data_IF_679750463676
#
_entry.id   IF_679750463676
#
_cell.length_a   1.000
_cell.length_b   1.000
_cell.length_c   1.000
_cell.angle_alpha   90.00
_cell.angle_beta   90.00
_cell.angle_gamma   90.00
#
_symmetry.space_group_name_H-M   'P 1'
#
loop_
_entity.id
_entity.type
_entity.pdbx_description
1 polymer ?
#
# COMPACT_ATOMS: atom_id res chain seq x y z
N UNK A 1 -18.54 -68.66 -31.87
CA UNK A 1 -18.89 -68.08 -30.81
C UNK A 1 -18.63 -66.79 -30.41
N UNK A 2 -19.11 -65.80 -30.06
CA UNK A 2 -19.85 -65.10 -30.81
C UNK A 2 -19.20 -63.49 -30.57
N UNK A 3 -19.85 -62.24 -31.70
CA UNK A 3 -20.32 -61.33 -31.79
C UNK A 3 -20.07 -60.34 -30.43
N UNK A 4 -19.47 -58.83 -31.01
CA UNK A 4 -19.32 -57.97 -30.16
C UNK A 4 -20.38 -57.12 -29.52
N UNK A 5 -20.20 -56.30 -28.50
CA UNK A 5 -21.04 -54.93 -28.20
C UNK A 5 -19.95 -53.30 -27.78
N UNK A 6 -19.52 -52.64 -28.44
CA UNK A 6 -20.00 -51.04 -28.60
C UNK A 6 -20.16 -50.70 -27.24
N UNK A 7 -19.32 -49.13 -27.47
CA UNK A 7 -19.10 -48.33 -26.06
C UNK A 7 -20.31 -47.69 -26.19
N UNK A 8 -19.83 -46.54 -25.11
CA UNK A 8 -19.94 -45.54 -24.29
C UNK A 8 -19.40 -44.91 -23.34
N UNK A 9 -19.48 -43.62 -23.34
CA UNK A 9 -19.27 -42.36 -22.86
C UNK A 9 -18.36 -42.72 -20.92
N UNK A 10 -17.50 -41.53 -21.64
CA UNK A 10 -17.61 -40.15 -20.67
C UNK A 10 -17.28 -40.79 -19.04
N UNK A 11 -16.35 -40.46 -18.36
CA UNK A 11 -16.17 -39.67 -17.39
C UNK A 11 -14.86 -39.15 -17.37
N UNK A 12 -14.67 -37.80 -17.47
CA UNK A 12 -13.75 -36.68 -17.32
C UNK A 12 -13.71 -36.72 -15.92
N UNK A 13 -12.72 -37.44 -15.31
CA UNK A 13 -12.06 -37.21 -14.28
C UNK A 13 -10.91 -36.15 -14.16
N UNK A 14 -11.33 -35.24 -13.69
CA UNK A 14 -10.31 -33.89 -13.52
C UNK A 14 -8.52 -34.42 -13.06
N UNK A 15 -7.62 -34.00 -13.82
CA UNK A 15 -6.33 -34.36 -13.28
C UNK A 15 -6.53 -33.49 -11.78
N UNK A 16 -6.69 -34.25 -10.39
CA UNK A 16 -6.13 -34.08 -9.15
C UNK A 16 -4.72 -33.85 -9.46
N UNK A 17 -4.16 -32.72 -9.13
CA UNK A 17 -2.38 -32.99 -8.46
C UNK A 17 -1.79 -32.58 -9.52
N UNK A 18 -1.57 -31.24 -10.39
CA UNK A 18 -0.28 -30.98 -10.41
C UNK A 18 0.58 -30.70 -9.34
N UNK A 19 1.74 -32.23 -9.42
CA UNK A 19 2.43 -32.32 -8.57
C UNK A 19 3.64 -30.93 -8.81
N UNK A 20 4.18 -30.20 -7.81
CA UNK A 20 4.86 -29.25 -7.98
C UNK A 20 6.55 -29.48 -8.73
N UNK A 21 6.87 -28.35 -9.06
CA UNK A 21 8.28 -28.94 -9.95
C UNK A 21 9.08 -29.17 -9.06
N UNK A 22 10.37 -30.42 -9.51
CA UNK A 22 10.91 -30.47 -8.68
C UNK A 22 12.18 -29.47 -8.61
N UNK A 23 12.49 -28.96 -7.38
CA UNK A 23 13.29 -28.60 -6.98
C UNK A 23 13.41 -26.68 -7.00
N UNK A 24 11.81 -26.03 -6.58
CA UNK A 24 12.10 -24.58 -5.94
C UNK A 24 11.36 -25.39 -4.38
N UNK A 25 12.20 -24.93 -3.05
CA UNK A 25 11.38 -24.91 -2.13
C UNK A 25 9.67 -24.13 -1.66
N UNK A 26 9.29 -25.35 -1.52
CA UNK A 26 7.74 -24.46 -1.21
C UNK A 26 7.98 -23.51 -0.39
N UNK A 27 6.90 -22.49 -0.30
CA UNK A 27 6.82 -21.37 0.23
C UNK A 27 6.50 -21.87 1.94
N UNK A 28 6.89 -21.12 2.73
CA UNK A 28 6.75 -21.93 4.34
C UNK A 28 5.24 -20.87 4.57
N UNK A 29 4.63 -21.11 6.08
CA UNK A 29 3.54 -20.56 6.06
C UNK A 29 3.32 -19.27 6.11
N UNK A 30 4.34 -18.89 6.64
CA UNK A 30 4.84 -17.66 6.86
C UNK A 30 4.88 -16.98 5.77
N UNK A 31 5.36 -17.11 4.42
CA UNK A 31 5.80 -16.20 3.28
C UNK A 31 4.35 -16.61 2.42
N UNK A 32 3.87 -17.48 2.56
CA UNK A 32 1.75 -17.58 2.12
C UNK A 32 1.40 -16.78 3.07
N UNK A 33 1.55 -16.63 4.06
CA UNK A 33 0.43 -15.15 4.73
C UNK A 33 1.39 -14.01 3.82
N UNK A 34 2.17 -13.55 3.94
CA UNK A 34 3.10 -12.55 3.15
C UNK A 34 2.47 -11.97 1.90
N UNK A 35 2.69 -13.01 1.24
CA UNK A 35 1.96 -12.94 -0.09
C UNK A 35 0.77 -12.81 -0.18
N UNK A 36 0.05 -13.24 0.56
CA UNK A 36 -1.44 -13.30 0.84
C UNK A 36 -1.54 -11.43 1.17
N UNK A 37 -1.21 -11.22 2.11
CA UNK A 37 -1.10 -9.71 2.52
C UNK A 37 -0.42 -8.79 0.89
N UNK A 38 0.40 -9.20 0.45
CA UNK A 38 0.93 -8.22 -0.56
C UNK A 38 -0.16 -7.84 -1.33
N UNK A 39 -1.31 -9.21 -1.90
CA UNK A 39 -2.05 -9.22 -2.86
C UNK A 39 -3.22 -8.39 -2.42
N UNK A 40 -3.65 -8.62 -0.85
CA UNK A 40 -4.89 -7.54 -0.42
C UNK A 40 -4.51 -6.25 -0.63
N UNK A 41 -2.96 -5.59 -0.68
CA UNK A 41 -2.68 -4.41 -0.38
C UNK A 41 -2.79 -3.92 -2.13
N UNK A 42 -2.37 -4.94 -3.42
CA UNK A 42 -2.06 -4.33 -4.55
C UNK A 42 -3.77 -4.67 -4.80
N UNK A 43 -4.62 -5.18 -4.55
CA UNK A 43 -6.31 -5.48 -4.71
C UNK A 43 -6.97 -3.78 -4.16
N UNK A 44 -6.06 -2.78 -2.82
CA UNK A 44 -6.35 -2.12 -2.26
C UNK A 44 -6.18 -1.12 -3.09
N UNK A 45 -4.86 -1.01 -3.72
CA UNK A 45 -4.47 0.26 -4.31
C UNK A 45 -5.21 0.33 -5.53
N UNK A 46 -5.61 -0.63 -6.27
CA UNK A 46 -5.95 -0.52 -7.53
C UNK A 46 -7.79 -0.26 -7.42
N UNK A 47 -8.19 -0.03 -5.96
CA UNK A 47 -9.30 -0.14 -5.99
C UNK A 47 -10.61 -1.04 -5.99
N UNK A 48 -9.75 -2.00 -6.09
CA UNK A 48 -11.05 -3.88 -6.31
C UNK A 48 -11.02 -3.88 -4.64
N UNK A 49 -11.65 -3.06 -4.09
CA UNK A 49 -12.53 -3.02 -2.66
C UNK A 49 -13.11 -4.56 -1.89
N UNK A 50 -13.96 -5.21 -3.03
CA UNK A 50 -14.49 -6.16 -2.31
C UNK A 50 -13.58 -7.81 -2.45
N UNK A 51 -12.49 -7.66 -3.94
CA UNK A 51 -11.19 -8.49 -3.63
C UNK A 51 -10.47 -8.59 -2.45
N UNK A 52 -9.95 -7.07 -2.01
CA UNK A 52 -9.16 -6.98 -1.14
C UNK A 52 -9.71 -6.87 0.57
N UNK A 53 -10.54 -7.04 0.89
CA UNK A 53 -11.44 -7.30 1.44
C UNK A 53 -11.25 -8.62 1.93
N UNK A 54 -11.75 -10.09 0.79
CA UNK A 54 -11.52 -11.40 1.00
C UNK A 54 -10.01 -12.16 0.68
N UNK A 55 -9.37 -11.20 0.61
CA UNK A 55 -7.50 -12.00 0.60
C UNK A 55 -7.54 -11.55 2.07
N UNK A 56 -7.75 -10.03 2.66
CA UNK A 56 -7.46 -9.95 3.96
C UNK A 56 -7.69 -10.74 5.00
N UNK A 57 -9.04 -11.19 4.44
CA UNK A 57 -9.87 -12.25 6.08
C UNK A 57 -9.46 -13.38 6.63
N UNK A 58 -8.48 -14.00 5.76
CA UNK A 58 -7.90 -15.09 6.43
C UNK A 58 -6.79 -14.80 7.26
N UNK A 59 -5.76 -13.65 6.94
CA UNK A 59 -4.77 -12.91 7.81
C UNK A 59 -5.75 -12.41 8.82
N UNK A 60 -6.28 -11.90 9.19
CA UNK A 60 -6.72 -12.10 10.54
C UNK A 60 -7.52 -13.07 11.56
N UNK A 61 -7.03 -14.47 11.00
CA UNK A 61 -7.37 -15.52 11.41
C UNK A 61 -6.05 -16.21 11.90
N UNK A 62 -4.65 -15.55 11.61
CA UNK A 62 -3.72 -15.96 11.40
C UNK A 62 -3.19 -16.64 12.58
N UNK A 63 -2.26 -17.43 12.89
CA UNK A 63 -1.48 -17.56 14.59
C UNK A 63 -0.04 -16.44 14.23
N UNK A 64 0.26 -16.24 13.74
CA UNK A 64 1.02 -14.93 13.87
C UNK A 64 0.63 -13.69 14.39
N UNK A 65 0.47 -12.72 15.81
CA UNK A 65 0.15 -11.80 16.16
C UNK A 65 0.38 -10.93 15.24
N UNK A 66 1.51 -10.67 14.38
CA UNK A 66 2.14 -9.52 13.66
C UNK A 66 1.60 -9.67 12.57
N UNK A 67 1.26 -10.81 11.82
CA UNK A 67 0.27 -10.69 10.58
C UNK A 67 -1.13 -10.45 11.26
N UNK A 68 -2.03 -10.51 11.84
CA UNK A 68 -3.42 -10.22 12.57
C UNK A 68 -2.88 -8.55 12.79
N UNK A 69 -1.99 -7.91 13.10
CA UNK A 69 -2.13 -6.94 13.93
C UNK A 69 -2.29 -6.06 12.27
N UNK A 70 -1.01 -6.37 11.09
CA UNK A 70 -1.04 -5.94 10.03
C UNK A 70 -2.73 -6.33 9.30
N UNK A 71 -3.10 -6.93 9.48
CA UNK A 71 -4.65 -6.96 8.75
C UNK A 71 -5.91 -6.34 9.45
N UNK A 72 -5.52 -6.24 10.68
CA UNK A 72 -6.21 -5.02 11.12
C UNK A 72 -6.13 -3.61 10.77
N UNK A 73 -4.81 -3.12 10.41
CA UNK A 73 -4.55 -1.88 9.85
C UNK A 73 -5.15 -1.95 8.27
N UNK A 74 -4.87 -2.90 8.06
CA UNK A 74 -5.18 -3.17 6.76
C UNK A 74 -6.57 -2.94 6.60
N UNK A 75 -7.70 -3.67 6.90
CA UNK A 75 -9.13 -3.46 7.56
C UNK A 75 -9.35 -1.86 7.50
N UNK A 76 -8.59 -1.75 8.87
CA UNK A 76 -9.08 -0.09 8.85
C UNK A 76 -8.79 1.14 7.63
N UNK A 77 -7.54 0.68 7.48
CA UNK A 77 -7.37 1.08 5.29
C UNK A 77 -8.36 1.09 4.77
N UNK A 78 -8.54 -0.19 4.53
CA UNK A 78 -10.00 -0.57 3.72
C UNK A 78 -10.99 0.30 3.98
N UNK A 79 -11.99 0.12 5.03
CA UNK A 79 -12.87 1.03 5.82
C UNK A 79 -12.46 2.29 5.25
N UNK A 80 -11.74 3.06 5.40
CA UNK A 80 -11.41 4.23 5.09
C UNK A 80 -11.16 4.65 3.57
N UNK A 81 -10.81 3.38 2.03
CA UNK A 81 -10.94 3.89 1.04
C UNK A 81 -12.06 3.73 0.76
N UNK A 82 -13.11 2.91 1.19
CA UNK A 82 -14.53 2.71 0.63
C UNK A 82 -15.42 4.18 0.84
N UNK A 83 -14.60 5.17 1.67
CA UNK A 83 -15.30 7.04 1.53
C UNK A 83 -16.92 6.69 2.16
N UNK A 84 -17.47 6.18 2.29
CA UNK A 84 -19.21 6.18 3.11
C UNK A 84 -18.68 6.77 4.68
N UNK A 85 -19.58 7.98 4.78
CA UNK A 85 -19.34 8.51 6.30
C UNK A 85 -18.98 7.61 7.59
N UNK A 86 -20.00 5.68 7.28
CA UNK A 86 -20.30 5.01 8.30
C UNK A 86 -18.91 4.39 8.18
N UNK A 87 -18.20 4.03 6.86
CA UNK A 87 -17.00 3.30 7.15
C UNK A 87 -16.09 3.80 7.51
N UNK A 88 -16.07 5.33 6.88
CA UNK A 88 -15.40 6.27 7.84
C UNK A 88 -15.04 6.23 9.24
N UNK A 89 -16.06 5.78 10.00
CA UNK A 89 -15.97 5.94 11.40
C UNK A 89 -15.81 4.57 11.83
N UNK A 90 -16.01 3.87 11.25
CA UNK A 90 -15.58 1.95 11.41
C UNK A 90 -14.04 2.35 11.24
N UNK A 91 -13.46 2.69 10.41
CA UNK A 91 -11.92 3.05 10.19
C UNK A 91 -11.41 4.00 11.66
N UNK A 92 -11.75 4.87 11.76
CA UNK A 92 -11.60 5.45 13.23
C UNK A 92 -11.70 5.08 13.99
N UNK A 93 -12.58 4.10 14.47
CA UNK A 93 -12.84 3.06 15.57
C UNK A 93 -11.72 1.92 15.99
N UNK A 94 -12.11 1.17 14.45
CA UNK A 94 -10.75 0.39 14.36
C UNK A 94 -9.27 1.19 14.29
N UNK A 95 -8.85 1.97 13.96
CA UNK A 95 -7.35 2.86 14.53
C UNK A 95 -7.09 3.16 15.85
N UNK A 96 -8.30 3.61 16.73
CA UNK A 96 -8.42 3.82 18.11
C UNK A 96 -8.14 2.91 19.20
N UNK A 97 -8.88 1.64 18.57
CA UNK A 97 -8.84 0.50 19.34
C UNK A 97 -7.42 -0.31 19.29
N UNK A 98 -6.75 -0.44 18.03
CA UNK A 98 -5.56 -0.81 17.52
C UNK A 98 -4.22 0.35 18.07
N UNK A 99 -4.79 1.84 18.59
CA UNK A 99 -3.81 2.41 19.56
C UNK A 99 -3.59 2.33 20.76
N UNK A 100 -4.74 1.84 21.46
CA UNK A 100 -4.97 1.19 22.72
C UNK A 100 -4.46 -0.34 22.83
N UNK A 101 -4.24 -0.77 21.95
CA UNK A 101 -3.78 -2.42 21.99
C UNK A 101 -2.16 -1.94 21.95
N UNK A 102 -1.62 -1.17 21.15
CA UNK A 102 -0.24 -1.06 20.79
C UNK A 102 0.38 -0.47 22.01
N UNK A 103 -0.39 0.34 23.41
CA UNK A 103 0.25 0.52 24.18
C UNK A 103 0.86 -0.25 24.88
N UNK A 104 0.19 -1.77 24.27
CA UNK A 104 0.52 -3.17 25.60
C UNK A 104 1.34 -3.45 25.24
N UNK A 105 2.22 -3.37 23.87
CA UNK A 105 3.23 -4.08 22.94
C UNK A 105 4.62 -3.82 23.79
N UNK A 106 5.17 -4.62 24.49
CA UNK A 106 6.34 -4.62 24.59
C UNK A 106 7.45 -3.87 23.89
N UNK A 107 8.90 -3.25 25.43
CA UNK A 107 10.20 -3.96 24.75
C UNK A 107 10.35 -5.02 24.25
N UNK A 108 11.01 -5.33 22.79
CA UNK A 108 11.74 -5.96 22.81
C UNK A 108 12.78 -6.75 24.06
N UNK A 109 13.22 -7.41 24.21
CA UNK A 109 13.86 -8.42 25.18
C UNK A 109 15.27 -7.72 25.16
N UNK A 110 15.51 -8.07 23.37
CA UNK A 110 16.14 -8.00 22.79
C UNK A 110 17.14 -5.80 22.34
N UNK A 111 16.09 -5.14 22.82
CA UNK A 111 16.45 -3.41 22.66
C UNK A 111 16.21 -3.43 21.09
N UNK A 112 15.96 -4.29 20.14
CA UNK A 112 15.28 -4.04 18.58
C UNK A 112 14.19 -3.69 18.24
N UNK A 113 14.23 -2.06 17.88
CA UNK A 113 13.34 -1.32 17.88
C UNK A 113 12.59 -1.65 16.84
N UNK A 114 12.61 -2.38 16.31
CA UNK A 114 11.84 -2.81 14.87
C UNK A 114 10.14 -2.86 14.90
N UNK A 115 9.49 -3.45 15.77
CA UNK A 115 8.10 -3.90 15.22
C UNK A 115 7.17 -3.17 15.60
N UNK A 116 7.72 -2.06 16.93
CA UNK A 116 6.96 -1.01 17.50
C UNK A 116 6.91 -0.25 16.66
N UNK A 117 7.95 0.58 15.75
CA UNK A 117 7.83 1.57 14.90
C UNK A 117 6.79 1.14 13.30
N UNK A 118 6.52 0.37 12.82
CA UNK A 118 5.49 -0.23 11.95
C UNK A 118 4.00 0.31 12.37
N UNK A 119 4.09 -0.75 13.63
CA UNK A 119 2.58 -0.44 14.03
C UNK A 119 2.33 1.07 14.34
N UNK A 120 3.48 1.91 14.63
CA UNK A 120 3.25 3.54 15.41
C UNK A 120 3.11 4.39 14.04
N UNK A 121 3.67 3.64 12.84
CA UNK A 121 3.90 4.02 11.53
C UNK A 121 2.35 4.50 10.72
N UNK A 122 1.81 2.89 11.10
CA UNK A 122 0.36 2.90 10.22
C UNK A 122 -0.39 3.76 10.94
N UNK A 123 -0.33 3.75 11.96
CA UNK A 123 -1.32 4.98 13.24
C UNK A 123 -1.26 5.89 12.68
N UNK A 124 0.00 6.68 12.17
CA UNK A 124 0.23 8.18 11.85
C UNK A 124 -0.66 8.08 10.74
N UNK A 125 -0.37 7.23 9.55
CA UNK A 125 -0.67 7.14 8.35
C UNK A 125 -2.36 7.33 8.36
N UNK A 126 -2.69 6.68 9.43
CA UNK A 126 -4.18 6.20 9.98
C UNK A 126 -4.55 7.77 10.07
N UNK A 127 -4.04 8.49 11.46
CA UNK A 127 -4.42 9.87 11.29
C UNK A 127 -4.00 11.03 10.59
N UNK A 128 -3.11 11.04 10.12
CA UNK A 128 -3.22 11.72 8.46
C UNK A 128 -3.97 11.89 7.82
N UNK A 129 -4.45 10.72 7.59
CA UNK A 129 -5.75 10.57 6.43
C UNK A 129 -7.06 11.03 7.05
N UNK A 130 -7.21 11.13 8.45
CA UNK A 130 -8.49 11.92 9.20
C UNK A 130 -7.70 13.39 9.27
N UNK A 131 -6.70 13.68 9.89
CA UNK A 131 -6.59 14.97 9.80
C UNK A 131 -7.00 15.79 7.81
N UNK A 132 -6.60 15.09 6.68
CA UNK A 132 -7.05 15.44 5.95
C UNK A 132 -7.88 15.42 4.96
N UNK A 133 -8.80 14.77 5.81
CA UNK A 133 -10.13 13.94 5.78
C UNK A 133 -11.06 16.16 5.34
N UNK A 134 -10.33 17.08 6.10
CA UNK A 134 -11.05 18.16 6.01
C UNK A 134 -10.95 19.12 4.92
N UNK A 135 -10.10 18.22 3.34
CA UNK A 135 -9.99 18.90 2.70
C UNK A 135 -10.05 20.88 2.51
N UNK A 136 -8.62 21.18 3.45
CA UNK A 136 -8.54 22.32 3.77
C UNK A 136 -6.70 22.31 3.75
N UNK A 137 -6.43 23.42 3.62
CA UNK A 137 -5.14 24.35 3.07
C UNK A 137 -4.33 23.34 4.69
N UNK A 138 -5.29 24.05 5.84
CA UNK A 138 -4.37 24.08 7.45
C UNK A 138 -4.31 22.56 7.46
N UNK A 139 -5.65 21.67 7.53
CA UNK A 139 -5.41 20.15 7.48
C UNK A 139 -4.17 19.64 6.66
N UNK A 140 -4.53 19.66 5.63
CA UNK A 140 -3.07 18.78 4.80
C UNK A 140 -1.87 19.71 5.05
N UNK A 141 -1.28 20.59 5.67
CA UNK A 141 -0.12 21.15 5.96
C UNK A 141 0.35 20.08 6.86
N UNK A 142 -0.81 20.17 7.81
CA UNK A 142 -0.76 19.39 9.16
C UNK A 142 -0.53 17.81 8.82
N UNK A 143 -1.18 17.05 8.05
CA UNK A 143 -1.18 15.43 7.88
C UNK A 143 -0.15 15.52 7.22
N UNK A 144 0.85 16.51 6.42
CA UNK A 144 1.68 16.18 5.70
C UNK A 144 3.05 16.55 6.53
N UNK A 145 2.93 17.47 7.45
CA UNK A 145 3.80 17.21 8.47
C UNK A 145 3.96 15.93 9.69
N UNK A 146 2.88 15.73 9.94
CA UNK A 146 2.64 14.32 10.36
C UNK A 146 3.62 12.90 9.88
N UNK A 147 2.70 13.30 8.91
CA UNK A 147 3.58 12.38 7.85
C UNK A 147 4.79 12.30 7.84
N UNK A 148 5.71 13.44 7.43
CA UNK A 148 6.88 13.74 7.93
C UNK A 148 7.87 13.44 9.02
N UNK A 149 7.19 12.88 10.45
CA UNK A 149 8.13 12.59 11.76
C UNK A 149 8.00 11.01 11.46
N UNK A 150 7.28 10.36 10.31
CA UNK A 150 7.87 9.03 10.63
C UNK A 150 8.85 8.81 9.11
N UNK A 151 8.56 9.66 7.65
CA UNK A 151 9.54 9.27 6.50
C UNK A 151 11.05 9.43 6.61
N UNK A 152 11.42 10.11 8.20
CA UNK A 152 12.57 10.18 8.41
C UNK A 152 13.57 9.14 9.06
N UNK A 153 13.76 8.13 8.35
CA UNK A 153 14.57 7.42 9.25
C UNK A 153 15.45 6.14 8.19
N UNK A 154 16.43 5.54 8.68
CA UNK A 154 17.59 4.41 7.38
C UNK A 154 16.93 3.01 7.72
N UNK A 155 15.27 2.80 8.12
CA UNK A 155 14.55 1.59 8.05
C UNK A 155 13.90 1.22 6.26
N UNK A 156 14.43 0.18 6.12
CA UNK A 156 13.75 -0.34 4.63
C UNK A 156 12.01 -0.88 6.04
N UNK A 157 10.78 0.08 5.43
CA UNK A 157 9.47 -0.29 5.93
C UNK A 157 8.84 0.07 4.78
N UNK A 158 7.49 -0.92 4.33
CA UNK A 158 6.82 -1.11 3.02
C UNK A 158 5.86 0.30 4.07
N UNK A 159 5.72 0.51 5.27
CA UNK A 159 5.16 1.13 5.99
C UNK A 159 5.50 2.92 5.53
N UNK A 160 6.87 2.99 5.77
CA UNK A 160 7.29 4.41 5.48
C UNK A 160 6.94 4.88 3.80
N UNK A 161 7.37 3.61 2.97
CA UNK A 161 6.83 3.99 1.70
C UNK A 161 5.52 4.24 1.64
N UNK A 162 4.63 3.68 2.52
CA UNK A 162 2.95 3.83 2.23
C UNK A 162 2.89 5.50 2.56
N UNK A 163 3.50 6.00 4.06
CA UNK A 163 3.69 7.38 4.34
C UNK A 163 4.30 8.49 3.01
N UNK A 164 5.09 8.43 2.59
CA UNK A 164 5.98 9.19 1.50
C UNK A 164 4.78 8.75 0.35
N UNK A 165 4.21 8.08 -0.09
CA UNK A 165 2.84 8.10 -1.01
C UNK A 165 1.90 8.58 -0.97
N UNK A 166 1.55 8.78 0.12
CA UNK A 166 0.49 9.59 0.97
C UNK A 166 0.66 11.03 0.82
N UNK A 167 1.80 11.18 1.41
CA UNK A 167 2.52 12.85 1.37
C UNK A 167 2.58 13.21 -0.03
N UNK A 168 2.65 12.84 -1.15
CA UNK A 168 2.72 12.57 -2.38
C UNK A 168 1.55 13.29 -2.90
N UNK A 169 0.16 12.30 -2.88
CA UNK A 169 -0.92 12.43 -2.57
C UNK A 169 -1.40 13.52 -2.51
N UNK A 170 -1.04 14.11 -1.16
CA UNK A 170 -1.89 15.77 -0.25
C UNK A 170 -0.37 16.86 -1.17
N UNK A 171 0.76 16.78 -1.46
CA UNK A 171 1.28 17.79 -2.28
C UNK A 171 0.86 17.67 -3.39
N UNK A 172 0.62 16.75 -4.05
CA UNK A 172 -0.07 16.84 -5.57
C UNK A 172 -1.67 17.44 -5.60
N UNK A 173 -2.54 16.70 -4.85
CA UNK A 173 -3.69 17.95 -4.12
C UNK A 173 -3.37 18.94 -3.87
N UNK A 174 -2.40 20.16 -3.35
CA UNK A 174 -2.04 21.02 -3.18
C UNK A 174 -1.38 21.51 -3.81
N UNK A 175 -1.17 21.16 -5.12
CA UNK A 175 -0.18 22.01 -6.69
C UNK A 175 1.01 21.71 -6.34
N UNK A 176 1.88 21.25 -5.33
CA UNK A 176 2.99 21.20 -5.19
C UNK A 176 3.72 20.18 -5.43
N UNK A 177 3.84 20.60 -7.08
CA UNK A 177 4.37 19.56 -7.90
C UNK A 177 6.17 18.78 -7.99
N UNK A 178 6.99 19.95 -7.25
CA UNK A 178 8.19 19.19 -6.78
C UNK A 178 8.29 18.58 -5.77
N UNK A 179 7.47 19.07 -4.16
CA UNK A 179 7.59 18.09 -3.54
C UNK A 179 6.52 16.56 -3.49
N UNK A 180 5.42 16.49 -4.30
CA UNK A 180 5.10 15.47 -5.16
C UNK A 180 6.39 14.74 -5.43
N UNK A 181 7.18 14.80 -6.39
CA UNK A 181 8.12 14.37 -7.06
C UNK A 181 9.16 13.59 -5.55
N UNK A 182 9.51 14.77 -4.78
CA UNK A 182 10.25 14.31 -4.00
C UNK A 182 10.13 13.31 -3.24
N UNK A 183 8.73 13.51 -2.61
CA UNK A 183 7.89 12.52 -1.47
C UNK A 183 7.69 11.24 -2.32
N UNK A 184 7.76 11.29 -3.86
CA UNK A 184 7.64 9.87 -4.67
C UNK A 184 9.11 9.19 -5.04
N UNK A 185 10.37 9.65 -4.89
CA UNK A 185 11.48 9.15 -4.91
C UNK A 185 11.94 8.61 -3.25
N UNK A 186 11.44 9.56 -2.30
CA UNK A 186 11.82 9.02 -0.83
C UNK A 186 10.76 7.85 -0.76
N UNK A 187 9.77 7.36 -1.40
CA UNK A 187 9.42 6.36 -0.99
C UNK A 187 9.65 5.07 -1.82
N UNK A 188 10.11 5.06 -2.86
CA UNK A 188 11.08 4.30 -3.68
C UNK A 188 12.71 4.20 -2.82
N UNK A 189 12.71 5.20 -2.07
CA UNK A 189 14.63 4.83 -1.98
C UNK A 189 14.40 3.83 -0.37
N UNK A 190 13.23 3.82 0.21
CA UNK A 190 12.51 2.89 1.63
C UNK A 190 12.21 1.68 1.01
N UNK A 191 11.22 1.56 0.06
CA UNK A 191 11.40 0.52 -0.81
C UNK A 191 12.26 -0.44 -1.51
N UNK A 192 13.22 -0.05 -1.73
CA UNK A 192 14.78 -0.28 -2.41
C UNK A 192 15.73 -0.60 -1.30
N UNK A 193 15.60 0.17 -0.27
CA UNK A 193 16.79 0.30 0.60
C UNK A 193 16.90 -1.21 0.75
N UNK A 194 18.52 -1.46 0.49
CA UNK A 194 19.08 -2.51 0.90
C UNK A 194 20.24 -2.48 1.75
N UNK A 195 20.02 -2.66 3.30
CA UNK A 195 21.32 -2.72 4.34
C UNK A 195 22.82 -2.87 3.52
N UNK A 196 23.82 -2.13 3.74
CA UNK A 196 24.91 -2.12 2.80
C UNK A 196 25.82 -3.38 3.74
N UNK A 197 25.86 -4.01 4.67
CA UNK A 197 26.50 -4.41 5.58
C UNK A 197 25.40 -5.71 6.19
N UNK A 198 25.29 -7.18 5.73
CA UNK A 198 25.26 -8.18 6.04
C UNK A 198 26.17 -8.31 7.90
N UNK A 199 25.46 -7.95 8.24
CA UNK A 199 26.28 -8.65 10.37
C UNK A 199 25.80 -10.60 9.72
N UNK A 200 27.01 -11.25 9.72
CA UNK A 200 26.61 -12.54 10.11
C UNK A 200 26.46 -12.54 11.10
N UNK A 201 25.64 -13.30 11.54
CA UNK A 201 24.86 -13.02 13.13
C UNK A 201 23.84 -12.70 13.55
N UNK A 202 22.92 -13.20 12.87
CA UNK A 202 21.51 -13.72 13.91
C UNK A 202 20.57 -12.21 13.84
N UNK A 203 20.95 -11.22 13.26
CA UNK A 203 19.81 -9.94 13.97
C UNK A 203 19.81 -8.79 11.91
N UNK A 204 20.57 -9.10 11.04
CA UNK A 204 20.65 -8.51 9.77
C UNK A 204 19.06 -8.02 9.53
N UNK A 205 18.98 -6.62 9.24
CA UNK A 205 17.82 -5.98 8.68
C UNK A 205 17.71 -6.77 7.54
N UNK A 206 16.78 -7.37 7.09
CA UNK A 206 16.52 -8.29 5.90
C UNK A 206 15.90 -7.02 4.75
N UNK A 207 16.55 -7.34 3.87
CA UNK A 207 15.64 -6.23 2.44
C UNK A 207 14.21 -7.05 2.41
N UNK A 208 13.31 -5.80 2.66
CA UNK A 208 11.94 -6.53 1.97
C UNK A 208 11.74 -6.99 0.81
N UNK A 209 11.24 -8.28 0.57
CA UNK A 209 10.86 -9.17 -0.43
C UNK A 209 9.83 -8.15 -1.65
N UNK A 210 10.34 -8.48 -2.89
CA UNK A 210 9.90 -7.82 -4.08
C UNK A 210 8.31 -8.05 -4.14
N UNK A 211 7.97 -9.33 -3.46
CA UNK A 211 6.49 -9.87 -3.40
C UNK A 211 6.10 -8.83 -2.16
N UNK A 212 6.08 -8.33 -0.91
CA UNK A 212 5.82 -7.28 -0.21
C UNK A 212 5.26 -5.95 -1.22
N UNK A 213 6.90 -5.87 -1.53
CA UNK A 213 7.41 -4.11 -2.33
C UNK A 213 6.42 -4.07 -3.44
N UNK A 214 6.23 -4.52 -4.16
CA UNK A 214 5.47 -4.55 -5.65
C UNK A 214 4.62 -3.69 -5.65
N UNK A 215 2.96 -3.98 -4.33
CA UNK A 215 1.93 -2.69 -4.88
C UNK A 215 2.50 -1.95 -4.63
N UNK A 216 2.98 -1.12 -3.52
CA UNK A 216 3.61 0.20 -3.90
C UNK A 216 4.55 0.42 -4.48
N UNK A 217 4.75 -0.21 -5.23
CA UNK A 217 5.90 0.49 -6.39
C UNK A 217 5.05 0.41 -7.80
N UNK A 218 3.74 -0.31 -8.08
CA UNK A 218 2.87 -0.05 -8.50
C UNK A 218 1.88 1.41 -8.37
N UNK A 219 1.96 1.20 -7.12
CA UNK A 219 1.31 2.74 -6.50
C UNK A 219 2.43 3.82 -6.69
N UNK A 220 3.27 3.96 -6.86
CA UNK A 220 4.44 4.87 -7.08
C UNK A 220 4.35 5.45 -8.30
N UNK A 221 4.34 4.40 -9.34
CA UNK A 221 4.07 4.26 -10.82
C UNK A 221 2.20 4.95 -11.49
N UNK A 222 1.78 4.62 -10.47
CA UNK A 222 0.15 5.28 -10.95
C UNK A 222 0.12 6.80 -10.60
N UNK A 223 0.89 7.14 -9.30
CA UNK A 223 0.88 8.48 -8.41
C UNK A 223 1.91 9.33 -9.46
N UNK A 224 3.07 9.17 -10.08
CA UNK A 224 3.90 9.59 -11.36
C UNK A 224 3.26 9.68 -12.57
N UNK A 225 2.20 8.85 -12.75
CA UNK A 225 1.35 8.96 -14.07
C UNK A 225 0.41 10.25 -14.04
N UNK A 226 -0.33 10.21 -12.53
CA UNK A 226 -0.77 11.29 -12.37
C UNK A 226 -0.43 12.67 -12.43
N UNK A 227 0.57 12.98 -11.58
CA UNK A 227 1.52 14.10 -11.70
C UNK A 227 1.59 14.38 -12.93
N UNK A 228 2.27 13.41 -14.20
CA UNK A 228 2.47 13.91 -15.49
C UNK A 228 1.15 14.35 -15.96
N UNK A 229 0.25 14.34 -16.05
CA UNK A 229 -1.29 14.37 -16.53
C UNK A 229 -1.83 15.67 -16.17
N UNK A 230 -1.48 15.76 -14.53
CA UNK A 230 -1.31 17.25 -14.17
C UNK A 230 -0.67 18.41 -14.68
N UNK A 231 0.36 18.07 -14.81
CA UNK A 231 1.50 19.44 -15.57
C UNK A 231 1.07 19.19 -16.94
N UNK A 232 0.69 18.20 -17.78
CA UNK A 232 0.33 18.72 -19.17
C UNK A 232 -0.92 18.82 -19.01
N UNK A 233 -2.25 19.06 -18.37
CA UNK A 233 -3.27 19.47 -18.46
C UNK A 233 -2.86 21.23 -17.83
N UNK A 234 -2.27 21.72 -17.45
CA UNK A 234 -1.95 22.87 -17.10
C UNK A 234 -1.45 23.46 -18.37
N UNK A 235 -0.59 23.21 -19.36
CA UNK A 235 0.35 22.82 -20.27
C UNK A 235 -0.86 23.16 -21.76
N UNK A 236 -1.96 22.54 -21.48
CA UNK A 236 -2.80 22.27 -22.46
C UNK A 236 -3.87 23.52 -22.47
N UNK A 237 -4.52 23.94 -21.07
CA UNK A 237 -5.05 24.83 -20.94
C UNK A 237 -4.37 26.11 -21.23
N UNK A 238 -2.86 26.62 -20.95
CA UNK A 238 -1.99 27.43 -21.06
C UNK A 238 -1.65 27.39 -22.51
N UNK A 239 -1.41 26.77 -23.57
CA UNK A 239 -1.08 26.47 -24.86
C UNK A 239 -2.83 26.70 -25.84
N UNK A 240 -3.50 26.17 -25.15
CA UNK A 240 -5.09 27.02 -26.09
C UNK A 240 -5.59 28.49 -25.76
N UNK A 241 -5.08 29.35 -23.74
CA UNK A 241 -4.71 30.32 -23.78
C UNK A 241 -4.08 31.46 -24.64
N UNK A 242 -2.86 30.53 -25.05
CA UNK A 242 -2.31 31.12 -25.75
C UNK A 242 -2.66 31.14 -27.48
N UNK A 243 -3.23 29.87 -28.20
CA UNK A 243 -3.76 30.28 -29.47
C UNK A 243 -5.26 31.04 -29.76
N UNK A 244 -6.01 31.34 -28.25
CA UNK A 244 -6.74 32.27 -28.51
C UNK A 244 -6.33 33.44 -28.39
N UNK A 245 -5.13 33.59 -27.37
CA UNK A 245 -4.85 35.57 -27.69
C UNK A 245 -4.00 35.20 -28.97
N UNK A 246 -3.70 34.62 -29.65
CA UNK A 246 -2.75 34.72 -30.74
C UNK A 246 -4.42 35.13 -31.86
N UNK A 247 -5.15 34.66 -31.82
CA UNK A 247 -6.25 34.76 -32.35
C UNK A 247 -6.75 36.49 -32.10
N UNK A 248 -6.84 36.73 -30.82
CA UNK A 248 -7.23 37.71 -30.66
C UNK A 248 -8.62 37.87 -29.80
N UNK A 249 -8.80 36.47 -29.53
CA UNK A 249 -10.34 36.11 -28.54
C UNK A 249 -9.30 35.84 -27.34
N UNK A 250 -9.68 37.33 -26.83
CA UNK A 250 -9.29 37.36 -25.35
C UNK A 250 -9.98 37.32 -24.21
N UNK A 251 -11.43 36.88 -24.52
CA UNK A 251 -12.14 36.71 -23.43
C UNK A 251 -12.71 35.22 -23.35
N UNK A 252 -12.34 34.59 -24.05
CA UNK A 252 -12.01 33.21 -24.35
C UNK A 252 -10.83 32.66 -23.60
N UNK A 253 -9.87 33.08 -23.47
CA UNK A 253 -8.67 33.02 -23.16
C UNK A 253 -8.04 32.99 -21.93
N UNK A 254 -9.01 33.30 -20.78
CA UNK A 254 -9.16 33.28 -19.53
C UNK A 254 -8.85 31.68 -18.96
#
# INVERSE_FOLDING_TARGET
FGAPPRGKNSSRRSPKGTKPEPGKPQPTDYQKLQQLQARAWAALYAGKLAEASKLAGPLLKSRYESTQLEAKHFRARWYWATGTKASRATAKKAWTELRRAGNSSRRSPQGTKTESDANAVRLKIGEALQIAAANNPITTARAIKLLKTVSVGDVSDACIGEACIEMARLHMAAGQWKETAAALKAAENHLNFRPKKYVAGGGGRQALSKTVTKPFHDEIKRVRRQLALAKDSGRGLFEKGEKLRKARKFPEAI
#
